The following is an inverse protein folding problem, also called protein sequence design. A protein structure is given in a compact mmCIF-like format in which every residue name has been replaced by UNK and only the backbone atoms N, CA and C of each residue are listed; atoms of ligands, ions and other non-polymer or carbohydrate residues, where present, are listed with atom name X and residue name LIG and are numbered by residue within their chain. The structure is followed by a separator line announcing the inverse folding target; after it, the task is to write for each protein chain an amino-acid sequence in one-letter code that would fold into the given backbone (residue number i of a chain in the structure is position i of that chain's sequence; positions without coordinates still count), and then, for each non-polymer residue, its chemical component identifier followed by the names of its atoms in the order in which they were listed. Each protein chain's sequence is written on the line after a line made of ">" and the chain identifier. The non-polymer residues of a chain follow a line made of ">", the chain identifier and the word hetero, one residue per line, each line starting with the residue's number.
data_IF_206733479644
#
_entry.id   IF_206733479644
#
_cell.length_a   1.000
_cell.length_b   1.000
_cell.length_c   1.000
_cell.angle_alpha   90.00
_cell.angle_beta   90.00
_cell.angle_gamma   90.00
#
_symmetry.space_group_name_H-M   'P 1'
#
loop_
_entity.id
_entity.type
_entity.pdbx_description
1 polymer ?
#
# COMPACT_ATOMS: atom_id res chain seq x y z
N UNK A 1 -38.48 -1.18 -11.61
CA UNK A 1 -37.07 -1.69 -11.76
C UNK A 1 -36.09 -0.61 -11.54
N UNK A 2 -35.99 0.67 -11.91
CA UNK A 2 -35.23 1.78 -11.32
C UNK A 2 -35.04 2.42 -10.01
N UNK A 3 -35.97 2.00 -9.36
CA UNK A 3 -36.27 2.40 -8.07
C UNK A 3 -36.25 1.42 -6.77
N UNK A 4 -35.23 0.29 -6.94
CA UNK A 4 -34.63 -0.51 -6.32
C UNK A 4 -33.92 -0.32 -5.13
N UNK A 5 -34.31 -0.26 -4.16
CA UNK A 5 -33.28 0.30 -2.78
C UNK A 5 -31.59 -0.02 -2.89
N UNK A 6 -31.46 -1.67 -3.45
CA UNK A 6 -29.96 -1.63 -4.12
C UNK A 6 -29.36 -1.29 -4.76
N UNK A 7 -30.19 -0.16 -5.73
CA UNK A 7 -29.06 0.72 -6.50
C UNK A 7 -28.80 1.73 -5.82
N UNK A 8 -29.55 2.39 -4.80
CA UNK A 8 -28.77 3.34 -3.90
C UNK A 8 -27.94 2.89 -3.22
N UNK A 9 -27.45 2.15 -2.34
CA UNK A 9 -26.57 1.08 -1.42
C UNK A 9 -25.53 0.30 -2.48
N UNK A 10 -25.63 0.11 -3.58
CA UNK A 10 -24.54 -0.03 -5.35
C UNK A 10 -23.70 1.32 -5.07
N UNK A 11 -24.34 2.31 -5.20
CA UNK A 11 -24.05 3.42 -5.51
C UNK A 11 -23.22 3.53 -4.24
N UNK A 12 -23.97 4.11 -3.02
CA UNK A 12 -22.83 4.44 -1.94
C UNK A 12 -21.85 3.33 -1.70
N UNK A 13 -21.76 2.39 -1.57
CA UNK A 13 -20.58 1.57 -1.65
C UNK A 13 -19.50 1.45 -2.89
N UNK A 14 -20.03 1.75 -3.86
CA UNK A 14 -18.61 2.12 -5.32
C UNK A 14 -18.45 3.17 -4.50
N UNK A 15 -19.16 4.23 -4.26
CA UNK A 15 -18.45 5.30 -3.83
C UNK A 15 -17.13 5.15 -2.72
N UNK A 16 -17.28 4.13 -1.69
CA UNK A 16 -16.51 4.16 -0.62
C UNK A 16 -15.29 3.81 -1.02
N UNK A 17 -16.04 2.20 -2.04
CA UNK A 17 -14.78 1.66 -2.55
C UNK A 17 -13.31 1.93 -3.41
N UNK A 18 -13.94 3.30 -4.06
CA UNK A 18 -13.47 4.29 -5.22
C UNK A 18 -12.50 4.50 -3.93
N UNK A 19 -12.88 5.42 -3.05
CA UNK A 19 -12.17 6.03 -2.26
C UNK A 19 -11.14 5.76 -1.47
N UNK A 20 -11.37 4.15 -1.27
CA UNK A 20 -10.40 3.24 -0.77
C UNK A 20 -9.33 2.83 -1.23
N UNK A 21 -9.45 2.44 -2.76
CA UNK A 21 -8.84 2.17 -3.85
C UNK A 21 -7.29 3.48 -3.89
N UNK A 22 -8.30 4.52 -4.05
CA UNK A 22 -7.22 5.81 -4.09
C UNK A 22 -6.18 5.70 -2.80
N UNK A 23 -6.98 5.45 -2.11
CA UNK A 23 -6.01 5.68 -0.26
C UNK A 23 -5.06 4.54 -0.52
N UNK A 24 -5.43 3.42 -1.45
CA UNK A 24 -4.70 2.13 -0.98
C UNK A 24 -3.16 2.31 -1.97
N UNK A 25 -3.50 2.58 -3.53
CA UNK A 25 -2.79 3.29 -4.47
C UNK A 25 -1.78 4.48 -3.99
N UNK A 26 -2.21 5.25 -3.13
CA UNK A 26 -1.33 6.15 -2.04
C UNK A 26 -0.52 5.20 -1.50
N UNK A 27 -0.46 4.59 -0.57
CA UNK A 27 -0.37 3.96 0.52
C UNK A 27 0.83 2.98 -0.62
N UNK A 28 0.46 2.45 -1.27
CA UNK A 28 1.41 1.27 -1.86
C UNK A 28 2.80 2.24 -2.70
N UNK A 29 2.29 3.33 -3.30
CA UNK A 29 3.57 4.26 -3.56
C UNK A 29 4.35 4.68 -2.78
N UNK A 30 3.60 5.22 -1.30
CA UNK A 30 4.45 5.13 0.03
C UNK A 30 5.20 4.24 0.17
N UNK A 31 4.83 2.78 0.36
CA UNK A 31 6.16 1.46 0.25
C UNK A 31 7.02 1.38 -0.99
N UNK A 32 6.58 1.70 -1.72
CA UNK A 32 7.02 1.92 -2.90
C UNK A 32 8.92 2.90 -2.58
N UNK A 33 8.44 4.12 -2.43
CA UNK A 33 9.28 5.07 -2.40
C UNK A 33 10.41 4.96 -1.23
N UNK A 34 9.76 4.22 0.13
CA UNK A 34 10.18 4.50 1.42
C UNK A 34 11.35 3.00 1.26
N UNK A 35 10.71 1.92 0.59
CA UNK A 35 11.75 0.90 0.12
C UNK A 35 12.81 1.27 -0.89
N UNK A 36 12.84 2.20 -1.80
CA UNK A 36 13.59 2.83 -2.36
C UNK A 36 14.95 4.06 -1.36
N UNK A 37 14.43 4.26 -0.66
CA UNK A 37 14.57 5.02 0.36
C UNK A 37 15.63 4.31 1.33
N UNK A 38 15.12 3.29 1.51
CA UNK A 38 15.77 2.48 2.69
C UNK A 38 17.28 1.63 1.95
N UNK A 39 17.24 1.09 0.52
CA UNK A 39 17.95 1.04 -0.12
C UNK A 39 19.28 1.40 -0.42
N UNK A 40 19.29 2.98 -0.55
CA UNK A 40 19.84 3.65 -0.75
C UNK A 40 20.45 4.51 0.38
N UNK A 41 19.84 4.51 1.82
CA UNK A 41 20.53 4.54 2.93
C UNK A 41 21.90 3.71 3.37
N UNK A 42 20.76 2.44 3.22
CA UNK A 42 21.84 1.26 3.44
C UNK A 42 23.17 1.05 2.62
N UNK A 43 22.69 1.40 1.48
CA UNK A 43 24.31 1.73 0.75
C UNK A 43 25.19 2.55 1.05
N UNK A 44 24.50 3.69 1.47
CA UNK A 44 24.99 5.15 2.26
C UNK A 44 25.95 4.33 3.19
N UNK A 45 25.45 3.72 4.23
CA UNK A 45 25.99 3.41 5.66
C UNK A 45 27.24 2.38 5.00
N UNK A 46 26.85 1.02 4.34
CA UNK A 46 27.96 0.32 3.63
C UNK A 46 29.15 0.89 2.97
N UNK A 47 29.23 2.18 2.18
CA UNK A 47 30.18 2.75 1.96
C UNK A 47 31.01 3.37 2.99
N UNK A 48 30.46 4.06 4.01
CA UNK A 48 31.32 4.72 4.98
C UNK A 48 31.72 3.40 5.90
N UNK A 49 31.15 2.22 6.01
CA UNK A 49 31.60 1.53 6.93
C UNK A 49 33.11 0.60 6.07
N UNK A 50 32.53 0.18 4.58
CA UNK A 50 34.16 -0.36 4.05
C UNK A 50 35.05 0.35 4.24
N UNK A 51 35.14 1.93 3.63
CA UNK A 51 36.21 2.72 3.90
C UNK A 51 36.43 2.78 5.70
N UNK A 52 35.84 2.98 6.68
CA UNK A 52 36.40 3.14 7.80
C UNK A 52 36.87 1.37 8.33
N UNK A 53 36.79 0.21 7.44
CA UNK A 53 37.43 -1.06 7.40
C UNK A 53 38.98 -1.06 6.52
N UNK A 54 38.71 -0.41 5.53
CA UNK A 54 39.97 0.18 5.07
C UNK A 54 40.99 0.94 5.71
N UNK A 55 40.77 1.80 6.35
CA UNK A 55 41.62 2.90 7.37
C UNK A 55 41.75 2.31 8.33
N UNK A 56 40.98 1.48 9.23
CA UNK A 56 40.96 0.61 10.43
C UNK A 56 42.55 -0.18 9.78
N UNK A 57 42.19 -1.10 8.96
CA UNK A 57 43.32 -1.71 8.63
C UNK A 57 45.49 -1.20 8.53
N UNK A 58 44.46 -0.08 7.66
CA UNK A 58 45.84 0.61 7.08
C UNK A 58 46.31 0.85 8.31
N UNK A 59 45.90 1.41 9.24
CA UNK A 59 46.24 1.70 10.98
C UNK A 59 46.69 0.74 11.26
N UNK A 60 46.40 -0.91 11.40
CA UNK A 60 46.80 -1.91 12.07
C UNK A 60 48.06 -2.37 11.25
N UNK A 61 48.00 -2.47 10.03
CA UNK A 61 49.00 -2.87 9.10
C UNK A 61 50.60 -2.45 9.74
N UNK A 62 50.35 -1.06 9.96
CA UNK A 62 51.91 -0.08 10.75
C UNK A 62 52.42 0.53 8.88
N UNK A 63 51.55 0.28 8.26
CA UNK A 63 51.84 1.13 7.21
C UNK A 63 52.18 2.52 6.88
N UNK A 64 51.40 3.18 8.14
CA UNK A 64 51.85 4.15 7.89
C UNK A 64 53.47 4.88 9.17
N UNK A 65 53.85 5.47 9.11
CA UNK A 65 55.35 5.02 9.52
C UNK A 65 55.03 6.82 10.24
N UNK A 66 54.78 7.83 9.55
CA UNK A 66 54.75 9.27 10.48
C UNK A 66 53.37 9.71 11.96
N UNK A 67 54.19 9.96 12.47
CA UNK A 67 52.99 10.87 13.71
C UNK A 67 52.41 11.42 13.28
N UNK A 68 52.28 12.25 12.39
CA UNK A 68 51.54 12.98 11.55
C UNK A 68 50.24 12.51 10.82
N UNK A 69 50.71 11.18 10.21
CA UNK A 69 49.67 10.92 9.22
C UNK A 69 49.13 9.75 10.19
N UNK A 70 49.33 9.06 10.99
CA UNK A 70 49.04 8.43 11.99
C UNK A 70 47.84 8.91 12.51
N UNK A 71 47.98 10.29 13.41
CA UNK A 71 47.34 11.02 13.85
C UNK A 71 46.09 11.61 12.98
N UNK A 72 46.33 12.14 11.65
CA UNK A 72 45.32 12.16 10.53
C UNK A 72 44.08 11.12 10.57
N UNK A 73 44.67 9.52 9.94
CA UNK A 73 44.00 8.47 10.12
C UNK A 73 43.33 7.95 11.51
N UNK A 74 43.67 8.15 12.51
CA UNK A 74 42.68 8.01 13.72
C UNK A 74 41.60 8.99 13.64
N UNK A 75 41.70 10.34 13.61
CA UNK A 75 40.99 11.48 13.29
C UNK A 75 39.78 10.90 12.48
N UNK A 76 40.20 10.30 11.36
CA UNK A 76 39.13 10.21 10.34
C UNK A 76 38.51 8.88 10.54
N UNK A 77 39.51 7.62 11.33
CA UNK A 77 38.38 7.00 11.46
C UNK A 77 37.59 6.90 12.81
N UNK A 78 37.68 7.88 13.73
CA UNK A 78 36.53 8.23 14.63
C UNK A 78 35.82 8.92 13.89
N UNK A 79 35.69 9.92 13.19
CA UNK A 79 34.94 10.74 12.23
C UNK A 79 34.13 10.04 11.60
N UNK A 80 34.33 9.08 11.17
CA UNK A 80 33.40 7.74 10.35
C UNK A 80 32.99 7.13 10.97
N UNK A 81 33.36 6.88 12.12
CA UNK A 81 32.54 6.14 13.05
C UNK A 81 31.09 6.95 13.72
N UNK A 82 31.45 8.31 14.00
CA UNK A 82 30.15 8.80 14.40
C UNK A 82 29.26 9.16 12.90
N UNK A 83 30.27 9.39 11.70
CA UNK A 83 29.11 9.60 10.28
C UNK A 83 28.35 8.03 9.99
N UNK A 84 28.16 6.51 10.88
CA UNK A 84 28.13 5.24 10.83
C UNK A 84 27.09 5.43 11.41
N UNK A 85 27.47 5.52 12.37
CA UNK A 85 26.11 6.02 13.83
C UNK A 85 24.84 6.94 12.85
N UNK A 86 25.34 8.21 12.90
CA UNK A 86 24.37 9.11 12.18
C UNK A 86 23.75 8.57 11.04
N UNK A 87 23.99 7.69 10.28
CA UNK A 87 23.56 7.28 8.77
C UNK A 87 22.48 6.03 9.54
N UNK A 88 22.66 5.45 10.51
CA UNK A 88 22.47 4.43 10.77
C UNK A 88 20.78 4.49 11.90
N UNK A 89 20.82 5.93 12.30
CA UNK A 89 19.68 6.45 12.76
C UNK A 89 18.63 6.70 11.60
N UNK A 90 19.40 7.03 10.52
CA UNK A 90 18.71 7.64 9.07
C UNK A 90 17.79 6.35 8.46
N UNK A 91 18.65 5.17 8.86
CA UNK A 91 17.79 3.89 8.37
C UNK A 91 17.02 3.71 9.25
N UNK A 92 17.01 3.26 10.57
CA UNK A 92 15.87 3.48 11.47
C UNK A 92 14.55 4.02 11.06
N UNK A 93 15.00 4.86 11.16
CA UNK A 93 13.71 6.08 11.39
C UNK A 93 12.92 6.11 9.43
N UNK A 94 13.59 5.86 8.05
CA UNK A 94 13.19 5.19 7.22
C UNK A 94 12.62 3.71 7.52
N UNK A 95 12.88 2.89 8.28
CA UNK A 95 11.98 1.72 8.44
C UNK A 95 11.19 1.72 8.74
N UNK A 96 10.93 2.46 10.14
CA UNK A 96 10.10 2.72 11.02
C UNK A 96 9.00 3.18 10.18
N UNK A 97 9.07 4.69 9.14
CA UNK A 97 8.17 4.83 8.02
C UNK A 97 7.80 3.71 6.67
N UNK A 98 8.28 2.91 6.64
CA UNK A 98 8.38 2.26 5.55
C UNK A 98 7.21 0.63 6.56
N UNK A 99 7.75 0.74 7.70
CA UNK A 99 6.86 -0.16 8.12
C UNK A 99 5.11 0.19 8.34
N UNK A 100 5.22 1.20 8.86
CA UNK A 100 3.83 2.50 8.80
C UNK A 100 3.39 2.42 7.20
N UNK A 101 4.02 2.66 6.58
CA UNK A 101 3.46 2.46 5.11
C UNK A 101 3.13 0.76 4.53
N UNK A 102 3.65 -0.27 5.31
CA UNK A 102 3.16 -1.70 4.57
C UNK A 102 1.96 -2.03 5.74
N UNK A 103 1.76 -1.60 7.28
CA UNK A 103 0.73 -1.83 7.93
C UNK A 103 -0.32 -0.94 7.55
N UNK A 104 -0.51 0.14 6.62
CA UNK A 104 -1.38 1.03 6.02
C UNK A 104 -1.86 -0.16 4.55
N UNK A 105 -1.22 0.20 4.37
CA UNK A 105 -1.45 -1.29 2.71
C UNK A 105 -2.41 -2.48 3.06
N UNK A 106 -1.73 -2.99 4.13
CA UNK A 106 -2.69 -4.10 4.55
C UNK A 106 -3.81 -4.11 5.14
N UNK A 107 -3.98 -3.09 5.84
CA UNK A 107 -5.12 -2.53 5.92
C UNK A 107 -5.82 -2.10 5.14
N UNK A 108 -5.69 -0.90 4.30
CA UNK A 108 -6.77 -0.73 3.71
C UNK A 108 -6.61 -2.06 2.62
N UNK A 109 -5.82 -2.92 2.42
CA UNK A 109 -6.28 -4.04 1.53
C UNK A 109 -7.54 -4.51 1.83
N UNK A 110 -7.50 -5.38 3.12
CA UNK A 110 -8.52 -6.18 3.99
C UNK A 110 -10.37 -4.86 3.45
N UNK A 111 -9.98 -3.52 3.87
CA UNK A 111 -11.11 -2.55 3.70
C UNK A 111 -11.78 -3.07 2.51
N UNK A 112 -10.87 -2.90 1.61
CA UNK A 112 -11.14 -2.88 0.12
C UNK A 112 -11.93 -4.08 -0.34
N UNK A 113 -11.32 -5.39 -0.08
CA UNK A 113 -12.12 -6.11 0.07
C UNK A 113 -13.45 -6.85 0.70
N UNK A 114 -13.38 -6.24 1.61
CA UNK A 114 -14.76 -6.28 2.67
C UNK A 114 -15.65 -5.41 1.90
N UNK A 115 -15.38 -4.17 1.56
CA UNK A 115 -16.18 -3.46 0.82
C UNK A 115 -16.82 -3.48 -0.67
N UNK A 116 -15.57 -4.47 -1.19
CA UNK A 116 -15.80 -5.35 -2.52
C UNK A 116 -17.26 -6.26 -2.60
N UNK A 117 -16.30 -7.08 -1.71
CA UNK A 117 -17.57 -8.27 -1.13
C UNK A 117 -19.17 -7.86 -1.12
N UNK A 118 -19.35 -6.47 -0.42
CA UNK A 118 -20.53 -5.85 0.07
C UNK A 118 -21.60 -5.31 -1.41
N UNK A 119 -20.68 -4.69 -1.83
CA UNK A 119 -21.10 -4.51 -3.35
C UNK A 119 -21.63 -5.19 -4.23
N UNK A 120 -20.67 -6.70 -4.12
CA UNK A 120 -20.82 -8.12 -4.94
C UNK A 120 -22.36 -8.47 -4.62
N UNK A 121 -22.55 -8.57 -3.08
CA UNK A 121 -23.75 -8.89 -2.66
C UNK A 121 -25.31 -7.92 -3.24
N UNK A 122 -24.65 -6.87 -2.66
CA UNK A 122 -25.74 -5.89 -3.08
C UNK A 122 -26.10 -6.01 -4.49
N UNK A 123 -25.15 -6.35 -5.61
CA UNK A 123 -25.55 -6.17 -7.09
C UNK A 123 -26.07 -7.51 -7.12
N UNK A 124 -25.99 -8.63 -6.59
CA UNK A 124 -26.68 -10.23 -6.61
C UNK A 124 -28.16 -9.65 -6.13
N UNK A 125 -28.10 -9.26 -5.10
CA UNK A 125 -29.54 -8.61 -4.54
C UNK A 125 -30.21 -8.42 -5.39
N UNK A 126 -29.77 -7.18 -6.20
CA UNK A 126 -30.28 -6.14 -7.11
C UNK A 126 -30.89 -7.26 -8.49
N UNK A 127 -29.83 -7.70 -8.62
CA UNK A 127 -30.47 -8.65 -9.95
C UNK A 127 -30.95 -9.56 -9.64
N UNK A 128 -31.52 -10.54 -8.54
CA UNK A 128 -32.57 -11.39 -8.10
C UNK A 128 -33.70 -10.49 -8.55
N UNK A 129 -34.02 -9.49 -7.33
CA UNK A 129 -35.09 -8.54 -7.41
C UNK A 129 -35.74 -7.96 -8.69
N UNK A 130 -34.52 -7.36 -9.66
CA UNK A 130 -34.89 -7.50 -10.99
C UNK A 130 -35.76 -8.67 -11.85
N UNK A 131 -35.04 -9.77 -11.33
CA UNK A 131 -35.45 -10.82 -12.12
C UNK A 131 -36.79 -11.09 -11.59
N UNK A 132 -37.39 -11.32 -10.24
CA UNK A 132 -38.53 -11.97 -9.79
C UNK A 132 -39.26 -10.44 -10.25
N UNK A 133 -39.40 -9.51 -10.31
CA UNK A 133 -40.19 -8.28 -11.18
C UNK A 133 -40.44 -8.30 -12.72
N UNK A 134 -39.26 -8.99 -13.16
CA UNK A 134 -39.24 -9.08 -14.42
C UNK A 134 -40.36 -10.59 -14.65
N UNK A 135 -40.77 -11.74 -14.15
CA UNK A 135 -41.51 -12.98 -13.52
C UNK A 135 -42.40 -12.42 -13.58
N UNK A 136 -43.01 -11.66 -12.36
CA UNK A 136 -44.19 -10.78 -11.99
C UNK A 136 -45.07 -10.60 -13.82
N UNK A 137 -44.11 -8.77 -14.13
CA UNK A 137 -44.64 -8.70 -15.01
C UNK A 137 -44.83 -9.37 -16.36
N UNK A 138 -44.28 -10.09 -16.54
CA UNK A 138 -44.42 -11.68 -17.32
C UNK A 138 -46.20 -12.00 -17.36
N UNK A 139 -46.41 -12.62 -16.46
CA UNK A 139 -47.17 -13.02 -15.82
C UNK A 139 -48.55 -12.41 -15.77
N UNK A 140 -48.10 -11.17 -15.22
CA UNK A 140 -49.38 -10.16 -15.78
C UNK A 140 -49.68 -9.75 -16.71
N UNK A 141 -48.88 -9.78 -18.04
CA UNK A 141 -49.29 -9.35 -18.98
C UNK A 141 -49.90 -10.18 -19.55
N UNK A 142 -49.13 -11.54 -19.57
CA UNK A 142 -50.22 -12.72 -20.20
C UNK A 142 -51.63 -12.77 -19.66
N UNK A 143 -51.61 -13.22 -18.62
CA UNK A 143 -53.28 -12.50 -17.76
C UNK A 143 -53.81 -11.95 -18.45
N UNK A 144 -53.50 -10.45 -18.27
CA UNK A 144 -53.99 -9.26 -19.36
C UNK A 144 -54.45 -9.51 -20.52
N UNK A 145 -53.59 -10.63 -21.16
CA UNK A 145 -53.58 -10.84 -22.79
C UNK A 145 -55.09 -11.69 -23.26
N UNK A 146 -55.11 -13.02 -22.38
CA UNK A 146 -55.86 -13.87 -21.92
C UNK A 146 -57.11 -13.44 -21.49
N UNK A 147 -57.66 -12.37 -20.72
CA UNK A 147 -58.59 -11.73 -20.93
C UNK A 147 -59.37 -10.74 -21.50
N UNK A 148 -57.62 -10.25 -22.05
CA UNK A 148 -58.94 -9.19 -23.05
C UNK A 148 -59.26 -10.44 -24.00
N UNK A 149 -59.08 -11.38 -24.97
CA UNK A 149 -59.34 -12.22 -25.96
C UNK A 149 -60.92 -12.69 -25.01
N UNK A 150 -61.12 -12.28 -23.99
CA UNK A 150 -62.35 -13.13 -23.92
C UNK A 150 -63.68 -12.34 -23.32
N UNK A 151 -63.35 -10.40 -23.97
CA UNK A 151 -63.74 -9.48 -23.40
C UNK A 151 -64.61 -8.96 -25.02
N UNK A 152 -65.77 -8.98 -25.20
CA UNK A 152 -66.07 -8.59 -26.22
C UNK A 152 -66.22 -7.24 -26.61
#
# INVERSE_FOLDING_TARGET
>A
RTSLPEHAEIEQLSGDLAQLRDLLVASTTEESDTTREQTKAEQDVDQVRQRAVRDQQRLDSGAVSSPKDLESLQREIVSLAKRQGDLEDVVLEIMERRESAQERVAELTERVAAVQAKVDDATARRDAATAELDAEAATVTKDRQVVAEVIP
#
